data_IF_894340374919
#
_entry.id   IF_894340374919
#
_cell.length_a   1.000
_cell.length_b   1.000
_cell.length_c   1.000
_cell.angle_alpha   90.00
_cell.angle_beta   90.00
_cell.angle_gamma   90.00
#
_symmetry.space_group_name_H-M   'P 1'
#
loop_
_entity.id
_entity.type
_entity.pdbx_description
1 polymer ?
#
# COMPACT_ATOMS: atom_id res chain seq x y z
N UNK A 1 21.98 19.78 31.26
CA UNK A 1 21.13 20.24 30.29
C UNK A 1 20.29 19.85 29.63
N UNK A 2 19.44 20.12 29.17
CA UNK A 2 18.67 19.66 28.03
C UNK A 2 19.06 19.73 27.00
N UNK A 3 19.95 18.84 25.96
CA UNK A 3 19.79 19.65 24.55
C UNK A 3 18.92 19.54 23.79
N UNK A 4 18.49 20.39 23.45
CA UNK A 4 16.86 20.33 22.38
C UNK A 4 17.65 19.83 21.15
N UNK A 5 17.23 19.03 20.31
CA UNK A 5 18.07 18.48 19.19
C UNK A 5 17.16 19.16 17.58
N UNK A 6 16.18 20.01 18.08
CA UNK A 6 15.54 21.12 16.59
C UNK A 6 15.15 19.90 15.92
N UNK A 7 14.24 18.83 16.07
CA UNK A 7 13.96 18.04 14.91
C UNK A 7 13.16 18.55 13.90
N UNK A 8 11.64 19.56 14.82
CA UNK A 8 11.11 19.60 13.67
C UNK A 8 11.30 21.08 12.58
N UNK A 9 12.28 21.68 13.29
CA UNK A 9 13.02 22.58 12.61
C UNK A 9 13.95 22.41 11.30
N UNK A 10 14.52 21.04 12.09
CA UNK A 10 15.37 20.15 10.76
C UNK A 10 14.78 19.56 9.64
N UNK A 11 13.16 19.20 9.76
CA UNK A 11 12.68 18.84 9.38
C UNK A 11 11.94 19.71 7.67
N UNK A 12 11.55 21.12 8.64
CA UNK A 12 11.56 21.87 7.24
C UNK A 12 12.92 22.99 6.85
N UNK A 13 14.23 22.76 7.31
CA UNK A 13 15.22 23.60 6.58
C UNK A 13 16.07 22.61 6.26
N UNK A 14 16.00 21.16 6.32
CA UNK A 14 16.76 20.21 5.90
C UNK A 14 17.99 20.04 6.56
N UNK A 15 18.12 21.08 7.55
CA UNK A 15 19.76 20.99 8.33
C UNK A 15 19.03 21.48 9.69
N UNK A 16 20.13 21.10 10.78
CA UNK A 16 19.87 21.83 12.26
C UNK A 16 20.04 22.89 12.44
N UNK A 17 19.46 23.79 12.74
CA UNK A 17 20.01 25.05 12.90
C UNK A 17 21.14 25.15 14.01
N UNK A 18 21.06 24.60 14.48
CA UNK A 18 22.66 24.45 15.65
C UNK A 18 23.84 24.27 14.68
N UNK A 19 23.74 23.58 13.23
CA UNK A 19 24.44 23.53 12.64
C UNK A 19 25.14 24.18 11.89
N UNK A 20 23.76 24.88 11.05
CA UNK A 20 24.08 26.12 10.57
C UNK A 20 24.73 26.66 11.02
N UNK A 21 24.33 27.08 12.28
CA UNK A 21 25.57 28.78 13.52
C UNK A 21 26.91 28.18 13.29
N UNK A 22 27.02 26.69 13.40
CA UNK A 22 28.60 26.71 13.83
C UNK A 22 29.37 26.87 12.58
N UNK A 23 28.64 26.32 11.46
CA UNK A 23 29.44 26.65 9.93
C UNK A 23 29.74 28.58 10.05
N UNK A 24 28.04 29.09 10.35
CA UNK A 24 29.16 30.30 10.70
C UNK A 24 29.61 30.93 11.31
N UNK A 25 29.67 30.42 12.62
CA UNK A 25 30.62 30.62 13.61
C UNK A 25 32.15 30.61 13.26
N UNK A 26 32.71 29.23 12.22
CA UNK A 26 33.68 28.91 11.72
C UNK A 26 34.36 29.68 10.55
N UNK A 27 33.33 30.37 9.65
CA UNK A 27 33.13 31.10 8.81
C UNK A 27 33.84 32.46 9.42
N UNK A 28 33.15 33.29 10.32
CA UNK A 28 33.38 34.49 10.69
C UNK A 28 34.56 34.57 11.21
N UNK A 29 34.91 33.45 12.22
CA UNK A 29 36.49 33.08 12.65
C UNK A 29 37.78 32.96 11.55
N UNK A 30 37.65 32.00 10.88
CA UNK A 30 38.72 32.32 9.72
C UNK A 30 38.53 33.77 9.09
N UNK A 31 37.46 34.44 8.50
CA UNK A 31 37.64 35.57 8.44
C UNK A 31 38.38 36.53 9.14
N UNK A 32 38.53 36.28 10.42
CA UNK A 32 38.77 37.53 11.66
C UNK A 32 40.26 36.50 11.53
N UNK A 33 40.69 35.80 11.50
CA UNK A 33 42.28 35.49 11.51
C UNK A 33 42.95 35.93 10.52
N UNK A 34 41.93 35.82 9.29
CA UNK A 34 42.48 35.93 7.84
C UNK A 34 43.21 37.53 7.85
N UNK A 35 42.12 38.48 8.23
CA UNK A 35 42.22 39.94 8.59
C UNK A 35 43.61 40.57 9.48
N UNK A 36 43.26 39.54 10.48
CA UNK A 36 44.42 40.29 11.76
C UNK A 36 46.15 39.81 11.02
N UNK A 37 46.25 38.84 10.27
CA UNK A 37 47.17 38.08 9.47
C UNK A 37 47.86 39.24 8.35
N UNK A 38 46.60 39.33 7.70
CA UNK A 38 46.80 40.42 6.42
C UNK A 38 47.34 41.86 7.46
N UNK A 39 46.46 42.57 8.88
CA UNK A 39 47.77 43.60 8.90
C UNK A 39 48.79 43.30 9.91
N UNK A 40 48.76 42.04 10.09
CA UNK A 40 50.41 42.25 10.38
C UNK A 40 51.43 42.24 9.47
N UNK A 41 50.74 41.65 8.67
CA UNK A 41 51.71 41.03 7.27
C UNK A 41 51.99 42.58 6.66
N UNK A 42 51.08 43.51 6.90
CA UNK A 42 51.14 45.07 6.10
C UNK A 42 52.07 45.50 6.98
N UNK A 43 51.84 45.48 8.58
CA UNK A 43 52.62 46.27 9.41
C UNK A 43 54.23 45.82 9.46
N UNK A 44 54.84 44.14 8.76
CA UNK A 44 55.73 44.20 9.33
C UNK A 44 56.63 44.32 7.23
N UNK A 45 55.61 44.28 6.32
CA UNK A 45 56.15 45.29 5.46
C UNK A 45 56.57 47.07 5.41
N UNK A 46 56.06 47.42 6.45
CA UNK A 46 56.15 48.55 6.14
C UNK A 46 57.09 49.36 7.13
N UNK A 47 57.43 48.12 8.34
CA UNK A 47 58.23 48.38 9.00
C UNK A 47 60.07 47.98 8.16
N UNK A 48 59.59 47.06 7.55
CA UNK A 48 61.15 46.43 6.26
C UNK A 48 60.99 48.00 5.66
N UNK A 49 60.88 48.66 5.07
CA UNK A 49 60.34 49.96 4.41
C UNK A 49 61.28 51.24 5.41
N UNK A 50 61.11 51.15 6.43
CA UNK A 50 61.74 51.76 7.73
C UNK A 50 63.16 51.27 8.48
N UNK A 51 64.30 51.61 7.51
CA UNK A 51 65.52 50.70 8.82
C UNK A 51 65.83 51.11 9.93
N UNK A 52 65.20 52.56 9.94
CA UNK A 52 65.87 53.40 11.39
C UNK A 52 64.68 52.98 12.68
N UNK A 53 63.69 52.50 12.27
CA UNK A 53 62.89 52.04 13.53
C UNK A 53 63.23 50.71 14.12
N UNK A 54 63.95 50.97 14.89
CA UNK A 54 64.71 49.36 16.17
C UNK A 54 63.54 48.61 16.76
N UNK A 55 62.08 48.92 15.66
CA UNK A 55 61.20 47.51 16.34
C UNK A 55 61.11 46.03 16.13
N UNK A 56 61.63 45.45 16.92
CA UNK A 56 61.40 44.13 16.77
C UNK A 56 60.57 43.33 15.85
N UNK A 57 60.55 42.47 15.21
CA UNK A 57 59.35 42.21 14.32
C UNK A 57 58.57 41.00 15.25
N UNK A 58 59.35 40.32 16.49
CA UNK A 58 58.89 39.80 17.76
C UNK A 58 58.18 40.42 18.75
N UNK A 59 58.24 41.89 18.30
CA UNK A 59 57.03 42.48 19.55
C UNK A 59 55.68 43.12 18.25
N UNK A 60 56.04 43.48 17.19
CA UNK A 60 54.55 43.18 15.97
C UNK A 60 53.98 41.79 16.39
N UNK A 61 54.43 40.96 16.52
CA UNK A 61 53.62 39.28 16.58
C UNK A 61 53.22 39.23 17.63
N UNK A 62 53.53 39.24 19.01
CA UNK A 62 53.56 39.76 20.45
C UNK A 62 51.99 40.57 20.66
N UNK A 63 51.92 41.81 19.95
CA UNK A 63 50.93 43.08 19.65
C UNK A 63 49.88 42.53 19.21
N UNK A 64 50.03 41.78 17.94
CA UNK A 64 48.40 40.94 17.31
C UNK A 64 48.67 39.91 17.68
N UNK A 65 49.11 39.07 18.55
CA UNK A 65 48.05 37.89 19.33
C UNK A 65 47.38 38.38 20.33
N UNK A 66 47.81 39.75 21.18
CA UNK A 66 47.46 40.34 22.03
C UNK A 66 46.02 40.55 21.96
N UNK A 67 46.38 41.69 20.15
CA UNK A 67 44.61 42.06 20.13
C UNK A 67 43.77 41.00 19.18
N UNK A 68 44.56 39.58 18.83
CA UNK A 68 43.52 38.96 18.50
C UNK A 68 42.83 38.19 19.81
N UNK A 69 43.61 37.90 20.78
CA UNK A 69 42.76 37.25 22.01
C UNK A 69 41.76 38.04 22.44
N UNK A 70 42.06 39.45 22.15
CA UNK A 70 41.25 40.85 22.39
C UNK A 70 39.59 40.51 22.03
N UNK A 71 39.64 40.37 20.58
CA UNK A 71 38.83 40.33 19.67
C UNK A 71 38.25 38.90 19.62
N UNK A 72 38.67 37.75 19.58
CA UNK A 72 38.36 36.40 19.87
C UNK A 72 37.24 36.53 20.68
N UNK A 73 37.34 36.97 22.01
CA UNK A 73 36.90 36.90 23.81
C UNK A 73 35.72 37.98 23.39
N UNK A 74 35.76 39.07 22.79
CA UNK A 74 34.59 40.10 22.41
C UNK A 74 33.46 39.34 21.25
N UNK A 75 34.35 38.95 20.22
CA UNK A 75 33.47 37.98 19.44
C UNK A 75 32.40 37.18 19.61
N UNK A 76 33.10 35.83 20.64
CA UNK A 76 32.83 34.85 21.04
C UNK A 76 31.31 35.62 21.86
N UNK A 77 31.50 36.36 22.93
CA UNK A 77 30.61 37.06 23.12
C UNK A 77 29.39 37.85 22.63
N UNK A 78 29.83 38.36 21.48
CA UNK A 78 28.61 38.84 20.54
C UNK A 78 27.75 37.68 19.95
N UNK A 79 28.60 36.46 19.04
CA UNK A 79 28.08 35.33 18.38
C UNK A 79 27.36 34.86 18.97
N UNK A 80 27.65 34.79 20.61
CA UNK A 80 26.62 33.99 21.44
C UNK A 80 25.01 34.55 21.39
N UNK A 81 25.48 35.69 21.76
CA UNK A 81 24.07 36.64 21.60
C UNK A 81 23.24 36.87 20.32
N UNK A 82 23.96 36.56 19.13
CA UNK A 82 23.46 36.54 18.12
C UNK A 82 22.77 35.17 17.51
N UNK A 83 23.58 34.67 18.06
CA UNK A 83 23.26 32.94 17.86
C UNK A 83 22.02 32.98 18.41
N UNK A 84 21.49 33.32 19.86
CA UNK A 84 20.42 33.04 20.79
C UNK A 84 19.65 33.67 19.82
N UNK A 85 19.65 34.75 19.47
CA UNK A 85 18.78 35.57 18.69
C UNK A 85 18.25 34.93 17.50
N UNK A 86 19.01 34.38 16.98
CA UNK A 86 18.58 33.71 15.28
C UNK A 86 18.07 32.64 15.60
N UNK A 87 18.28 31.72 16.75
CA UNK A 87 18.15 30.36 16.77
C UNK A 87 16.35 31.01 17.46
N UNK A 88 16.03 31.52 17.91
CA UNK A 88 14.94 32.09 18.98
C UNK A 88 13.32 32.66 18.15
N UNK A 89 14.26 33.82 17.02
CA UNK A 89 13.32 34.01 16.15
C UNK A 89 13.23 34.11 14.49
N UNK A 90 14.20 33.64 14.33
CA UNK A 90 14.92 33.36 12.10
C UNK A 90 14.38 31.82 12.25
N UNK A 91 15.19 30.65 13.03
CA UNK A 91 15.41 29.49 12.60
C UNK A 91 14.72 28.76 13.93
N UNK A 92 13.57 29.43 14.37
CA UNK A 92 12.64 28.59 15.09
C UNK A 92 11.12 28.45 14.45
N UNK A 93 10.58 27.30 14.66
CA UNK A 93 8.67 26.99 14.41
C UNK A 93 8.75 27.42 15.81
N UNK A 94 7.57 28.33 15.58
CA UNK A 94 6.97 28.41 16.63
C UNK A 94 5.73 26.82 17.08
N UNK A 95 5.64 27.01 18.05
CA UNK A 95 4.80 25.85 18.44
C UNK A 95 3.48 25.48 17.92
N UNK A 96 3.04 26.74 17.78
CA UNK A 96 1.53 27.03 17.20
C UNK A 96 1.43 26.79 15.98
N UNK A 97 2.69 26.78 14.73
CA UNK A 97 2.50 26.65 14.02
C UNK A 97 2.74 25.33 13.40
N UNK A 98 1.71 24.61 12.38
CA UNK A 98 2.06 23.68 11.75
C UNK A 98 2.71 23.38 10.46
N UNK A 99 3.47 22.44 10.26
CA UNK A 99 4.10 22.75 9.05
C UNK A 99 3.26 22.03 7.99
N UNK A 100 2.79 22.31 6.60
CA UNK A 100 2.09 21.95 5.59
C UNK A 100 2.37 20.30 5.76
N UNK A 101 3.35 19.86 5.93
CA UNK A 101 3.67 18.05 5.71
C UNK A 101 2.74 17.27 6.61
N UNK A 102 2.31 18.39 7.90
CA UNK A 102 1.26 17.75 9.16
C UNK A 102 -0.21 17.88 8.91
N UNK A 103 -0.67 18.69 8.04
CA UNK A 103 -1.27 19.61 7.79
C UNK A 103 -2.37 18.10 8.00
N UNK A 104 -2.44 17.38 7.34
CA UNK A 104 -2.96 15.68 7.26
C UNK A 104 -3.50 15.76 8.77
N UNK A 105 -2.44 15.58 9.85
CA UNK A 105 -2.78 15.22 11.27
C UNK A 105 -3.32 16.21 11.92
N UNK A 106 -3.60 17.67 11.72
CA UNK A 106 -5.02 18.38 11.75
C UNK A 106 -6.31 18.22 11.34
N UNK A 107 -5.98 18.02 10.13
CA UNK A 107 -7.36 17.54 9.40
C UNK A 107 -8.27 16.56 9.98
N UNK A 108 -7.03 15.11 9.96
CA UNK A 108 -7.53 13.63 10.25
C UNK A 108 -7.03 13.16 11.59
N UNK A 109 -7.39 14.10 12.64
CA UNK A 109 -6.91 13.53 14.10
C UNK A 109 -7.39 11.88 14.14
N UNK A 110 -6.54 10.76 13.56
CA UNK A 110 -6.87 9.55 13.63
C UNK A 110 -5.89 8.88 15.16
N UNK A 111 -7.28 8.59 16.18
CA UNK A 111 -6.59 8.12 17.47
C UNK A 111 -5.95 6.27 16.63
N UNK A 112 -4.83 5.96 17.97
CA UNK A 112 -4.36 4.87 17.35
C UNK A 112 -5.26 3.45 17.49
N UNK A 113 -6.29 3.56 17.93
CA UNK A 113 -7.25 2.93 18.50
C UNK A 113 -8.22 2.55 16.86
N UNK A 114 -8.56 4.33 17.05
CA UNK A 114 -9.66 4.13 15.58
C UNK A 114 -8.40 3.41 14.16
N UNK A 115 -7.37 3.58 14.08
CA UNK A 115 -6.17 3.04 13.21
C UNK A 115 -6.56 1.78 13.02
N UNK A 116 -6.17 1.24 14.71
CA UNK A 116 -6.14 0.08 14.40
C UNK A 116 -7.46 -0.88 14.02
N UNK A 117 -8.51 -0.49 14.39
CA UNK A 117 -10.25 -0.52 13.94
C UNK A 117 -10.31 -0.61 12.47
N UNK A 118 -9.63 0.49 11.91
CA UNK A 118 -10.00 0.93 10.32
C UNK A 118 -8.66 -0.72 9.39
N UNK A 119 -7.60 -1.06 10.37
CA UNK A 119 -6.68 -1.73 9.81
C UNK A 119 -7.57 -3.46 10.00
N UNK A 120 -8.64 -3.57 10.97
CA UNK A 120 -9.04 -4.91 11.40
C UNK A 120 -9.93 -5.03 10.22
N UNK A 121 -10.84 -3.41 10.05
CA UNK A 121 -11.61 -3.42 8.94
C UNK A 121 -10.86 -4.08 7.69
N UNK A 122 -10.45 -3.36 6.94
CA UNK A 122 -9.70 -3.65 5.89
C UNK A 122 -9.04 -5.20 5.77
N UNK A 123 -9.03 -5.89 6.61
CA UNK A 123 -8.59 -7.61 6.86
C UNK A 123 -9.72 -7.93 6.37
N UNK A 124 -10.74 -7.89 7.14
CA UNK A 124 -11.69 -8.15 7.23
C UNK A 124 -12.94 -8.10 5.82
N UNK A 125 -12.31 -6.68 5.04
CA UNK A 125 -13.50 -6.98 4.02
C UNK A 125 -12.63 -7.90 3.37
N UNK A 126 -10.84 -7.80 3.10
CA UNK A 126 -10.09 -8.77 2.48
C UNK A 126 -10.18 -10.20 2.17
N UNK A 127 -10.55 -10.69 3.71
CA UNK A 127 -11.17 -12.32 3.73
C UNK A 127 -12.68 -12.28 2.79
N UNK A 128 -13.78 -11.68 3.17
CA UNK A 128 -14.46 -11.55 3.03
C UNK A 128 -15.17 -11.15 1.17
N UNK A 129 -14.29 -10.71 0.45
CA UNK A 129 -13.57 -10.49 -0.87
C UNK A 129 -13.24 -11.21 -1.47
N UNK A 130 -12.21 -12.37 -0.48
CA UNK A 130 -11.91 -13.53 -1.29
C UNK A 130 -12.88 -14.77 -0.88
N UNK A 131 -13.98 -14.85 0.07
CA UNK A 131 -14.55 -16.10 0.16
C UNK A 131 -15.79 -15.84 -1.08
N UNK A 132 -16.27 -14.68 -1.32
CA UNK A 132 -17.30 -14.27 -2.00
C UNK A 132 -16.65 -14.63 -3.66
N UNK A 133 -14.98 -14.34 -4.04
CA UNK A 133 -14.84 -14.55 -4.96
C UNK A 133 -14.85 -16.24 -5.31
N UNK A 134 -14.03 -17.27 -4.41
CA UNK A 134 -14.25 -18.01 -4.36
C UNK A 134 -15.75 -19.08 -4.47
N UNK A 135 -16.56 -18.01 -3.83
CA UNK A 135 -18.44 -18.56 -3.38
C UNK A 135 -18.57 -18.58 -5.42
N UNK A 136 -18.43 -17.32 -6.01
CA UNK A 136 -19.02 -16.89 -6.92
C UNK A 136 -18.10 -17.82 -8.08
N UNK A 137 -16.94 -18.72 -7.94
CA UNK A 137 -16.14 -19.78 -8.98
C UNK A 137 -17.40 -21.35 -8.88
N UNK A 138 -17.48 -21.06 -7.39
CA UNK A 138 -18.20 -22.34 -6.92
C UNK A 138 -19.37 -22.38 -7.83
N UNK A 139 -20.37 -21.46 -7.91
CA UNK A 139 -21.74 -21.26 -8.22
C UNK A 139 -21.35 -21.14 -10.04
N UNK A 140 -19.80 -20.82 -10.43
CA UNK A 140 -20.37 -20.88 -11.84
C UNK A 140 -19.52 -22.10 -12.52
N UNK A 141 -18.96 -23.15 -11.50
CA UNK A 141 -18.66 -24.35 -11.91
C UNK A 141 -20.41 -25.45 -11.17
N UNK A 142 -21.14 -25.16 -10.72
CA UNK A 142 -22.60 -25.94 -10.57
C UNK A 142 -23.16 -24.81 -11.47
N UNK A 143 -23.24 -24.19 -12.12
CA UNK A 143 -24.16 -23.98 -13.85
C UNK A 143 -23.95 -24.58 -14.75
N UNK A 144 -22.28 -24.79 -14.69
CA UNK A 144 -21.36 -25.96 -16.18
C UNK A 144 -22.34 -26.76 -16.02
N UNK A 145 -21.87 -27.40 -14.44
CA UNK A 145 -22.57 -28.97 -14.10
C UNK A 145 -23.75 -29.13 -14.43
N UNK A 146 -25.49 -28.30 -14.13
CA UNK A 146 -26.14 -28.39 -14.63
C UNK A 146 -26.76 -28.08 -16.16
N UNK A 147 -25.81 -27.34 -16.57
CA UNK A 147 -26.27 -27.44 -17.88
C UNK A 147 -25.64 -28.82 -18.61
N UNK A 148 -25.06 -29.66 -18.33
CA UNK A 148 -24.38 -30.92 -18.75
C UNK A 148 -25.52 -31.64 -18.71
N UNK A 149 -26.30 -31.72 -17.37
CA UNK A 149 -26.63 -32.67 -16.95
C UNK A 149 -28.45 -32.58 -17.30
N UNK A 150 -28.86 -30.94 -17.87
CA UNK A 150 -29.68 -30.59 -18.11
C UNK A 150 -29.68 -31.35 -20.39
N UNK A 151 -28.45 -30.89 -20.36
CA UNK A 151 -28.49 -31.29 -21.81
C UNK A 151 -28.67 -33.21 -22.05
N UNK A 152 -28.17 -34.05 -20.77
CA UNK A 152 -28.66 -35.38 -20.95
C UNK A 152 -29.63 -35.74 -20.82
N UNK A 153 -30.78 -34.62 -19.68
CA UNK A 153 -32.08 -35.27 -20.06
C UNK A 153 -32.95 -34.95 -20.97
N UNK A 154 -32.46 -33.35 -21.77
CA UNK A 154 -33.10 -33.69 -23.46
C UNK A 154 -33.07 -34.64 -24.01
N UNK A 155 -31.29 -35.00 -24.23
CA UNK A 155 -30.81 -36.15 -25.12
C UNK A 155 -32.20 -37.06 -25.00
N UNK A 156 -32.08 -37.86 -23.38
CA UNK A 156 -33.31 -38.86 -23.03
C UNK A 156 -34.78 -38.47 -23.32
N UNK A 157 -35.11 -37.46 -23.60
CA UNK A 157 -36.19 -36.87 -23.66
C UNK A 157 -36.48 -37.28 -25.25
N UNK A 158 -35.58 -36.52 -25.78
CA UNK A 158 -35.67 -36.54 -27.47
C UNK A 158 -35.54 -38.25 -28.06
N UNK A 159 -34.87 -39.35 -27.17
CA UNK A 159 -35.18 -40.85 -27.91
C UNK A 159 -36.20 -41.23 -26.92
N UNK A 160 -37.51 -40.71 -26.40
CA UNK A 160 -38.80 -41.11 -26.09
C UNK A 160 -39.34 -40.30 -27.19
N UNK A 161 -39.14 -39.79 -27.41
CA UNK A 161 -39.70 -38.99 -28.62
C UNK A 161 -39.64 -39.42 -29.61
N UNK A 162 -38.27 -40.05 -30.07
CA UNK A 162 -38.04 -40.97 -31.54
C UNK A 162 -38.53 -42.23 -31.13
N UNK A 163 -38.53 -42.96 -30.09
CA UNK A 163 -39.22 -44.23 -29.96
C UNK A 163 -40.65 -44.12 -30.16
N UNK A 164 -40.93 -43.34 -29.20
CA UNK A 164 -42.55 -42.89 -30.11
C UNK A 164 -43.18 -42.81 -31.33
N UNK A 165 -42.19 -41.95 -32.05
CA UNK A 165 -42.14 -41.95 -33.44
C UNK A 165 -41.75 -43.04 -34.59
N UNK A 166 -41.10 -43.98 -34.34
CA UNK A 166 -40.73 -45.28 -34.62
C UNK A 166 -42.27 -46.14 -34.61
N UNK A 167 -42.67 -45.86 -33.22
CA UNK A 167 -44.08 -46.95 -33.23
C UNK A 167 -45.28 -46.65 -33.67
N UNK A 168 -45.38 -45.40 -33.71
CA UNK A 168 -46.19 -44.20 -34.70
C UNK A 168 -46.29 -45.15 -36.59
N UNK A 169 -45.29 -45.11 -36.64
CA UNK A 169 -45.11 -45.22 -38.00
C UNK A 169 -44.70 -46.34 -38.31
N UNK A 170 -44.59 -47.49 -37.30
CA UNK A 170 -44.51 -48.75 -37.92
C UNK A 170 -45.83 -49.67 -37.36
N UNK A 171 -46.48 -49.48 -36.22
CA UNK A 171 -47.51 -49.97 -35.61
C UNK A 171 -48.89 -49.14 -35.62
N UNK A 172 -48.92 -48.12 -36.27
CA UNK A 172 -49.83 -47.17 -36.45
C UNK A 172 -50.99 -46.97 -35.09
N UNK A 173 -50.34 -47.63 -33.94
CA UNK A 173 -50.78 -47.26 -32.12
C UNK A 173 -49.96 -47.53 -31.54
N UNK A 174 -49.91 -46.90 -30.30
CA UNK A 174 -49.74 -46.51 -28.99
C UNK A 174 -49.32 -48.22 -28.17
N UNK A 175 -47.98 -48.39 -28.02
CA UNK A 175 -48.03 -49.82 -27.57
C UNK A 175 -48.63 -50.01 -26.20
N UNK A 176 -49.68 -49.32 -25.43
CA UNK A 176 -50.76 -49.13 -24.91
C UNK A 176 -51.91 -50.00 -25.46
N UNK A 177 -51.90 -48.98 -26.32
CA UNK A 177 -53.43 -49.65 -27.08
C UNK A 177 -53.27 -51.09 -28.00
N UNK A 178 -52.04 -51.38 -28.19
CA UNK A 178 -51.86 -52.54 -29.16
C UNK A 178 -51.81 -53.95 -27.93
N UNK A 179 -50.99 -53.57 -27.07
CA UNK A 179 -51.56 -54.35 -25.72
C UNK A 179 -53.12 -54.73 -25.57
N UNK A 180 -53.81 -53.41 -25.27
CA UNK A 180 -54.76 -53.51 -24.92
C UNK A 180 -56.00 -54.56 -25.80
N UNK A 181 -55.19 -54.44 -27.41
CA UNK A 181 -56.25 -55.03 -28.67
C UNK A 181 -55.81 -56.17 -28.36
N UNK A 182 -54.91 -56.73 -28.49
CA UNK A 182 -54.01 -58.10 -28.33
C UNK A 182 -54.39 -58.73 -27.15
N UNK A 183 -54.90 -58.04 -25.97
CA UNK A 183 -55.09 -59.03 -24.69
C UNK A 183 -56.07 -60.41 -24.56
N UNK A 184 -57.29 -58.94 -24.74
CA UNK A 184 -58.57 -59.93 -24.80
C UNK A 184 -58.90 -60.68 -26.51
N UNK A 185 -58.08 -60.45 -27.42
CA UNK A 185 -58.08 -61.35 -28.78
C UNK A 185 -57.26 -62.31 -28.34
N UNK A 186 -55.74 -62.60 -27.75
CA UNK A 186 -55.38 -63.82 -27.26
C UNK A 186 -56.45 -64.85 -26.17
N UNK A 187 -56.87 -64.28 -25.31
CA UNK A 187 -57.93 -64.09 -24.55
C UNK A 187 -58.85 -65.46 -24.92
N UNK A 188 -59.71 -64.85 -26.28
CA UNK A 188 -60.44 -65.75 -26.92
C UNK A 188 -60.04 -66.53 -28.06
N UNK A 189 -58.29 -66.50 -28.14
CA UNK A 189 -57.89 -67.66 -28.68
C UNK A 189 -57.75 -68.36 -27.71
N UNK A 190 -57.19 -68.44 -26.67
CA UNK A 190 -57.00 -69.60 -26.19
C UNK A 190 -58.11 -70.21 -25.58
N UNK A 191 -59.13 -69.55 -25.34
CA UNK A 191 -60.66 -70.03 -24.78
C UNK A 191 -61.31 -70.88 -25.62
N UNK A 192 -60.88 -70.38 -27.33
CA UNK A 192 -61.15 -71.64 -28.41
C UNK A 192 -60.55 -72.48 -28.53
N UNK A 193 -58.60 -72.22 -28.23
CA UNK A 193 -58.24 -74.05 -28.13
C UNK A 193 -58.43 -74.62 -27.40
N UNK A 194 -59.34 -74.38 -25.57
CA UNK A 194 -59.57 -74.94 -25.18
C UNK A 194 -60.64 -75.79 -25.41
N UNK A 195 -61.81 -74.93 -25.76
CA UNK A 195 -62.40 -75.71 -26.56
C UNK A 195 -62.58 -76.61 -27.48
N UNK A 196 -61.52 -76.48 -28.75
CA UNK A 196 -61.23 -77.49 -29.35
C UNK A 196 -60.44 -78.60 -28.94
N UNK A 197 -59.50 -78.47 -27.58
CA UNK A 197 -58.69 -79.46 -27.10
C UNK A 197 -60.12 -80.57 -26.74
N UNK A 198 -60.89 -79.64 -25.99
CA UNK A 198 -62.02 -80.75 -25.31
C UNK A 198 -62.87 -80.92 -26.08
N UNK A 199 -63.19 -80.74 -27.16
CA UNK A 199 -64.02 -81.26 -28.35
C UNK A 199 -62.91 -82.41 -29.03
N UNK A 200 -62.06 -82.49 -29.06
CA UNK A 200 -60.73 -83.48 -29.75
C UNK A 200 -60.48 -84.48 -28.56
N UNK A 201 -60.67 -84.26 -27.17
CA UNK A 201 -60.73 -85.32 -25.98
C UNK A 201 -62.19 -86.24 -25.86
N UNK A 202 -63.28 -85.45 -26.59
CA UNK A 202 -64.62 -86.38 -27.06
C UNK A 202 -64.90 -87.11 -28.13
N UNK A 203 -63.48 -86.88 -29.52
CA UNK A 203 -63.20 -87.56 -30.59
C UNK A 203 -62.61 -88.54 -30.45
N UNK A 204 -62.11 -88.78 -28.97
CA UNK A 204 -61.38 -90.48 -29.15
C UNK A 204 -62.37 -91.10 -28.13
#
# INVERSE_FOLDING_TARGET
MSVNPMTYEAQFFGFTPQTCMLRVYTVFQDYLFDMVLLVETFILKKLEELPECGISPLHVRKSTEKFLLFLKENFDELFSKMEEMLLQLVLNIPKNVLLPEDKVHKQYPYSKEQFQALRDEIHQLQEQYKAEVSAGQALHAELEEQEVVQAELEKILQCFVGLENICREHWNCSFGESFAFLTPSLKKLQDKLKDIEEKSKRLK
#
